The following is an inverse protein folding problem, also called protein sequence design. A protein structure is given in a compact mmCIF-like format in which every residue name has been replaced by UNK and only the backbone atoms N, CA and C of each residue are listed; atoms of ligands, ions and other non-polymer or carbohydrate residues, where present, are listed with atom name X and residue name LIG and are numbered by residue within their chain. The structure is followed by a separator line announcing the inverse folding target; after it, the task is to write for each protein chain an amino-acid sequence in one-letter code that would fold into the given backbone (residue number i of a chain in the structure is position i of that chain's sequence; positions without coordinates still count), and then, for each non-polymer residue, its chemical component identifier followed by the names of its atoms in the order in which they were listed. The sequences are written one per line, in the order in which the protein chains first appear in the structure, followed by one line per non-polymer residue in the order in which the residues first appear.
data_IF_338521556024
#
_entry.id   IF_338521556024
#
_cell.length_a   1.000
_cell.length_b   1.000
_cell.length_c   1.000
_cell.angle_alpha   90.00
_cell.angle_beta   90.00
_cell.angle_gamma   90.00
#
_symmetry.space_group_name_H-M   'P 1'
#
loop_
_entity.id
_entity.type
_entity.pdbx_description
1 polymer ?
#
# COMPACT_ATOMS: atom_id res chain seq x y z
N UNK A 1 -7.94 16.40 6.13
CA UNK A 1 -7.87 14.79 5.80
C UNK A 1 -7.63 13.98 7.31
N UNK A 2 -6.83 13.96 8.15
CA UNK A 2 -6.52 13.66 9.40
C UNK A 2 -7.49 14.71 10.33
N UNK A 3 -8.55 14.05 10.77
CA UNK A 3 -9.16 14.34 11.81
C UNK A 3 -9.44 14.20 13.01
N UNK A 4 -8.23 12.96 13.31
CA UNK A 4 -8.19 11.98 14.55
C UNK A 4 -6.71 11.66 14.68
N UNK A 5 -5.75 12.22 15.48
CA UNK A 5 -6.06 13.49 16.72
C UNK A 5 -6.62 15.00 16.22
N UNK A 6 -6.76 15.58 16.96
CA UNK A 6 -7.59 16.86 16.54
C UNK A 6 -6.08 17.96 16.05
N UNK A 7 -4.96 17.47 15.92
CA UNK A 7 -3.65 18.03 15.49
C UNK A 7 -3.66 17.97 14.24
N UNK A 8 -4.61 17.19 13.46
CA UNK A 8 -4.53 17.33 11.63
C UNK A 8 -3.29 16.02 11.44
N UNK A 9 -2.77 15.61 12.32
CA UNK A 9 -1.40 14.81 12.13
C UNK A 9 -1.50 13.31 12.25
N UNK A 10 -0.93 12.25 11.42
CA UNK A 10 -0.84 11.26 11.55
C UNK A 10 -0.19 10.72 12.99
N UNK A 11 -0.29 10.33 14.26
CA UNK A 11 0.61 9.80 15.47
C UNK A 11 2.13 9.21 15.34
N UNK A 12 2.84 10.10 16.11
CA UNK A 12 4.20 8.88 15.56
C UNK A 12 4.25 7.78 15.52
N UNK A 13 4.80 7.18 14.36
CA UNK A 13 5.46 5.79 14.46
C UNK A 13 6.22 5.38 15.69
N UNK A 14 6.23 4.14 16.02
CA UNK A 14 6.22 3.25 16.75
C UNK A 14 7.78 2.82 15.86
N UNK A 15 9.15 2.20 17.09
CA UNK A 15 10.26 2.03 16.19
C UNK A 15 9.75 0.69 15.12
N UNK A 16 8.71 0.01 15.80
CA UNK A 16 8.55 -1.50 14.78
C UNK A 16 7.83 -0.65 13.04
N UNK A 17 7.02 0.51 13.32
CA UNK A 17 5.92 1.09 12.37
C UNK A 17 6.95 1.60 11.54
N UNK A 18 8.41 2.29 11.68
CA UNK A 18 9.07 3.05 10.96
C UNK A 18 10.10 2.16 10.28
N UNK A 19 10.67 1.10 11.16
CA UNK A 19 11.33 -0.01 10.38
C UNK A 19 10.60 -1.00 9.23
N UNK A 20 9.22 -1.00 9.57
CA UNK A 20 8.20 -1.99 8.72
C UNK A 20 8.03 -0.89 7.18
N UNK A 21 7.86 0.09 7.63
CA UNK A 21 8.13 1.54 6.73
C UNK A 21 9.35 1.63 5.63
N UNK A 22 10.74 1.50 6.49
CA UNK A 22 12.05 1.54 5.82
C UNK A 22 12.21 0.15 5.19
N UNK A 23 11.71 -1.27 5.18
CA UNK A 23 11.81 -2.06 4.71
C UNK A 23 10.41 -2.28 3.22
N UNK A 24 9.22 -1.57 3.32
CA UNK A 24 8.34 -1.29 2.23
C UNK A 24 9.42 -0.09 1.04
N UNK A 25 10.06 0.74 0.98
CA UNK A 25 10.80 1.42 0.61
C UNK A 25 12.55 1.10 0.36
N UNK A 26 12.96 0.00 0.89
CA UNK A 26 14.37 -0.31 1.06
C UNK A 26 14.97 0.30 -0.29
N UNK A 27 14.55 -0.13 -1.26
CA UNK A 27 15.45 0.29 -2.66
C UNK A 27 15.73 1.52 -2.98
N UNK A 28 14.33 2.94 -2.01
CA UNK A 28 14.19 3.86 -2.59
C UNK A 28 15.43 4.55 -1.32
N UNK A 29 15.73 4.03 -0.36
CA UNK A 29 16.82 4.53 0.79
C UNK A 29 18.13 4.38 0.14
N UNK A 30 18.28 4.13 -1.06
CA UNK A 30 19.66 4.40 -1.78
C UNK A 30 20.07 5.67 -2.96
N UNK A 31 20.58 6.59 -2.75
CA UNK A 31 20.91 7.26 -4.23
C UNK A 31 21.65 6.60 -5.24
N UNK A 32 20.97 7.00 -6.21
CA UNK A 32 22.29 6.41 -7.63
C UNK A 32 22.89 7.49 -7.90
N UNK A 33 23.88 7.17 -7.10
CA UNK A 33 25.05 8.06 -6.94
C UNK A 33 26.56 7.11 -7.69
N UNK A 34 25.99 6.12 -8.20
CA UNK A 34 27.00 5.13 -9.01
C UNK A 34 27.85 4.04 -7.73
N UNK A 35 27.71 4.14 -6.83
CA UNK A 35 28.39 3.07 -5.84
C UNK A 35 27.24 2.28 -5.24
N UNK A 36 27.93 0.81 -5.01
CA UNK A 36 27.26 -0.31 -4.41
C UNK A 36 27.30 -0.34 -2.84
N UNK A 37 26.77 1.17 -2.45
CA UNK A 37 27.29 1.81 -1.00
C UNK A 37 26.33 0.50 0.13
N UNK A 38 25.47 -0.27 -0.48
CA UNK A 38 24.42 -1.13 0.68
C UNK A 38 25.52 -2.17 1.13
N UNK A 39 26.38 -2.19 0.05
CA UNK A 39 27.61 -3.51 0.67
C UNK A 39 28.83 -3.33 1.80
N UNK A 40 28.18 -2.21 2.21
CA UNK A 40 28.93 -1.84 3.71
C UNK A 40 28.59 -2.32 4.86
N UNK A 41 27.04 -2.78 4.63
CA UNK A 41 26.27 -3.48 5.87
C UNK A 41 26.56 -4.63 6.08
N UNK A 42 26.91 -5.67 4.81
CA UNK A 42 26.62 -6.87 4.86
C UNK A 42 25.55 -7.82 5.11
N UNK A 43 25.37 -9.01 5.11
CA UNK A 43 24.24 -9.34 4.86
C UNK A 43 23.43 -9.10 3.61
N UNK A 44 21.82 -9.71 3.92
CA UNK A 44 20.92 -9.13 2.85
C UNK A 44 20.45 -8.04 2.45
N UNK A 45 20.90 -7.68 1.37
CA UNK A 45 21.13 -6.66 0.67
C UNK A 45 19.85 -6.00 -0.15
N UNK A 46 19.27 -4.97 -0.43
CA UNK A 46 17.87 -4.16 -1.01
C UNK A 46 18.19 -4.32 -2.44
N UNK A 47 19.03 -5.40 -3.05
CA UNK A 47 18.47 -5.77 -4.31
C UNK A 47 19.18 -7.02 -4.97
N UNK A 48 18.86 -7.98 -3.55
CA UNK A 48 19.42 -9.05 -3.60
C UNK A 48 18.54 -9.90 -4.36
N UNK A 49 16.61 -9.47 -4.07
CA UNK A 49 16.18 -9.99 -5.53
C UNK A 49 14.70 -9.36 -5.56
N UNK A 50 13.89 -9.79 -6.25
CA UNK A 50 12.79 -8.97 -6.23
C UNK A 50 11.92 -8.46 -5.35
N UNK A 51 11.68 -9.73 -4.44
CA UNK A 51 11.09 -9.30 -3.12
C UNK A 51 11.34 -8.06 -2.03
N UNK A 52 12.82 -7.48 -1.94
CA UNK A 52 13.25 -6.64 -1.73
C UNK A 52 13.04 -5.59 -2.28
N UNK A 53 12.58 -5.35 -3.49
CA UNK A 53 11.82 -3.96 -4.11
C UNK A 53 10.74 -3.83 -3.09
N UNK A 54 9.94 -2.32 -3.38
CA UNK A 54 8.68 -2.04 -3.13
C UNK A 54 7.44 -2.63 -3.56
N UNK A 55 6.77 -2.81 -2.90
CA UNK A 55 5.42 -3.43 -3.71
C UNK A 55 4.65 -3.00 -5.12
N UNK A 56 4.76 -1.70 -5.04
CA UNK A 56 4.72 -0.63 -6.35
C UNK A 56 5.54 -1.12 -7.48
N UNK A 57 6.81 -1.35 -7.49
CA UNK A 57 7.91 -1.56 -8.54
C UNK A 57 7.92 -3.05 -8.72
N UNK A 58 6.88 -3.71 -7.76
CA UNK A 58 6.95 -5.27 -8.30
C UNK A 58 5.23 -4.91 -9.33
N UNK A 59 4.98 -4.46 -8.97
CA UNK A 59 3.36 -4.16 -9.73
C UNK A 59 2.71 -4.94 -9.15
N UNK A 60 2.68 -5.12 -7.42
CA UNK A 60 1.74 -6.24 -6.72
C UNK A 60 0.95 -5.15 -5.90
N UNK A 61 0.88 -4.23 -5.41
CA UNK A 61 -0.15 -2.77 -5.07
C UNK A 61 0.37 -1.62 -5.45
N UNK A 62 -0.45 -0.93 -6.30
CA UNK A 62 -0.14 0.24 -6.61
C UNK A 62 -0.30 1.62 -5.44
N UNK A 63 0.46 2.67 -5.57
CA UNK A 63 0.60 4.07 -4.25
C UNK A 63 -0.58 3.99 -3.76
N UNK A 64 -1.80 4.09 -4.89
CA UNK A 64 -3.17 4.75 -4.47
C UNK A 64 -3.98 2.96 -4.07
N UNK A 65 -3.72 2.32 -4.47
CA UNK A 65 -4.20 0.60 -4.75
C UNK A 65 -4.78 0.07 -2.91
N UNK A 66 -3.98 0.89 -1.97
CA UNK A 66 -4.04 -0.13 -0.79
C UNK A 66 -5.30 0.81 0.18
N UNK A 67 -6.06 -0.26 1.12
CA UNK A 67 -6.78 0.54 1.82
C UNK A 67 -5.88 0.79 3.31
N UNK A 68 -6.32 2.30 3.53
CA UNK A 68 -7.25 2.76 3.21
C UNK A 68 -6.70 3.67 1.75
N UNK A 69 -7.70 3.65 1.06
CA UNK A 69 -7.55 4.41 -0.30
C UNK A 69 -7.11 5.87 -0.35
N UNK A 70 -6.14 6.28 0.26
CA UNK A 70 -5.64 7.76 0.13
C UNK A 70 -4.90 7.97 -1.65
N UNK A 71 -5.15 9.38 -1.41
CA UNK A 71 -5.25 9.84 -3.05
C UNK A 71 -3.66 9.61 -3.24
N UNK A 72 -3.46 9.41 -4.12
CA UNK A 72 -1.90 9.13 -5.15
C UNK A 72 -1.40 11.00 -6.11
N UNK A 73 -0.67 10.68 -6.51
CA UNK A 73 -0.32 11.79 -8.08
C UNK A 73 -0.84 11.12 -8.97
N UNK A 74 -1.14 10.31 -9.24
CA UNK A 74 -2.17 9.65 -10.77
C UNK A 74 -2.65 8.26 -10.12
N UNK A 75 -3.67 8.47 -11.70
CA UNK A 75 -4.57 6.85 -11.79
C UNK A 75 -5.55 6.48 -10.74
N UNK A 76 -6.06 7.59 -9.43
CA UNK A 76 -7.50 7.78 -8.74
C UNK A 76 -8.56 7.12 -8.92
N UNK A 77 -8.33 6.89 -10.38
CA UNK A 77 -10.33 6.15 -10.41
C UNK A 77 -10.40 5.12 -10.02
N UNK A 78 -12.15 4.83 -9.39
CA UNK A 78 -12.34 3.66 -8.74
C UNK A 78 -13.67 3.86 -9.44
N UNK A 79 -14.00 2.51 -9.66
CA UNK A 79 -15.47 1.88 -10.12
C UNK A 79 -15.94 0.63 -9.06
N UNK A 80 -17.15 1.34 -8.43
CA UNK A 80 -17.73 0.59 -7.28
C UNK A 80 -18.74 -0.35 -7.82
N UNK A 81 -18.73 -1.13 -7.85
CA UNK A 81 -20.11 -2.29 -8.44
C UNK A 81 -20.53 -3.17 -7.05
N UNK A 82 -21.66 -3.05 -6.96
CA UNK A 82 -22.44 -3.54 -6.03
C UNK A 82 -23.55 -4.82 -6.41
N UNK A 83 -23.66 -5.68 -5.70
CA UNK A 83 -24.24 -6.75 -5.38
C UNK A 83 -25.25 -7.00 -4.55
N UNK A 84 -25.95 -7.73 -4.22
CA UNK A 84 -26.33 -8.05 -3.02
C UNK A 84 -25.06 -8.72 -1.72
N UNK A 85 -24.27 -9.59 -2.57
CA UNK A 85 -23.78 -9.76 -1.41
C UNK A 85 -22.14 -9.35 -0.77
N UNK A 86 -21.92 -8.60 -2.55
CA UNK A 86 -20.35 -8.21 -2.22
C UNK A 86 -20.88 -6.64 -2.93
N UNK A 87 -19.60 -5.78 -2.76
CA UNK A 87 -19.24 -4.51 -2.93
C UNK A 87 -17.76 -4.87 -3.54
N UNK A 88 -17.68 -4.28 -4.98
CA UNK A 88 -16.43 -4.67 -5.12
C UNK A 88 -15.47 -3.05 -5.73
N UNK A 89 -14.59 -2.55 -5.79
CA UNK A 89 -14.28 -1.52 -5.66
C UNK A 89 -13.13 -1.85 -6.57
N UNK A 90 -12.94 -1.42 -8.07
CA UNK A 90 -11.96 -1.83 -8.77
C UNK A 90 -11.22 -0.40 -8.99
N UNK A 91 -9.36 -0.85 -8.62
CA UNK A 91 -8.75 0.71 -9.09
C UNK A 91 -8.01 0.57 -9.73
N UNK A 92 -7.93 1.96 -10.45
CA UNK A 92 -7.26 2.15 -11.95
C UNK A 92 -5.96 1.61 -11.72
N UNK A 93 -5.31 2.42 -10.47
CA UNK A 93 -3.93 1.86 -10.59
C UNK A 93 -3.98 0.26 -10.31
N UNK A 94 -2.72 -0.27 -11.12
CA UNK A 94 -2.60 -1.52 -11.07
C UNK A 94 -3.40 -2.56 -11.10
N UNK A 95 -4.95 -1.98 -11.68
CA UNK A 95 -6.25 -2.43 -12.06
C UNK A 95 -6.36 -3.70 -10.95
N UNK A 96 -6.12 -3.61 -9.81
CA UNK A 96 -6.83 -4.17 -8.30
C UNK A 96 -8.03 -3.88 -8.38
N UNK A 97 -8.38 -5.39 -7.71
CA UNK A 97 -9.83 -5.41 -7.23
C UNK A 97 -9.99 -5.98 -6.01
N UNK A 98 -10.69 -5.24 -5.19
CA UNK A 98 -10.94 -5.06 -3.39
C UNK A 98 -12.05 -5.41 -3.76
N UNK A 99 -12.91 -7.06 -3.30
CA UNK A 99 -13.88 -7.39 -2.74
C UNK A 99 -14.59 -7.28 -1.60
N UNK A 100 -15.48 -6.79 -0.97
CA UNK A 100 -16.03 -6.48 0.38
C UNK A 100 -17.21 -7.82 0.42
N UNK A 101 -16.99 -8.48 1.10
CA UNK A 101 -18.05 -9.83 1.30
C UNK A 101 -19.16 -9.29 2.46
N UNK A 102 -20.35 -8.85 1.99
CA UNK A 102 -21.55 -8.37 2.80
C UNK A 102 -21.72 -9.29 4.01
N UNK A 103 -21.60 -8.72 5.35
CA UNK A 103 -22.68 -9.62 5.87
C UNK A 103 -21.93 -10.69 6.65
N UNK A 104 -20.64 -10.76 6.41
CA UNK A 104 -20.18 -12.10 6.26
C UNK A 104 -19.15 -12.38 7.75
N UNK A 105 -17.81 -13.38 7.71
CA UNK A 105 -17.48 -12.85 8.95
C UNK A 105 -15.60 -13.01 8.12
N UNK A 106 -14.77 -12.84 8.63
CA UNK A 106 -13.39 -13.02 8.36
C UNK A 106 -13.12 -14.44 8.24
N UNK A 107 -12.41 -14.12 6.60
CA UNK A 107 -11.45 -16.05 7.17
C UNK A 107 -10.35 -16.13 8.10
N UNK A 108 -9.74 -16.98 7.92
CA UNK A 108 -8.70 -17.57 9.02
C UNK A 108 -7.64 -16.83 9.01
N UNK A 109 -7.29 -16.23 9.73
CA UNK A 109 -5.59 -15.53 9.77
C UNK A 109 -4.34 -15.66 9.15
N UNK A 110 -4.45 -17.64 8.54
CA UNK A 110 -3.73 -17.65 7.75
C UNK A 110 -3.49 -17.04 6.34
N UNK A 111 -4.89 -16.94 5.73
CA UNK A 111 -5.05 -16.27 4.54
C UNK A 111 -5.24 -15.10 4.75
N UNK A 112 -3.73 -14.42 4.24
CA UNK A 112 -3.48 -13.15 3.99
C UNK A 112 -3.20 -12.59 2.51
N UNK A 113 -3.77 -11.32 2.30
CA UNK A 113 -3.54 -10.94 1.14
C UNK A 113 -3.01 -9.23 1.27
N UNK A 114 -2.34 -8.62 0.11
CA UNK A 114 -2.18 -7.50 0.09
C UNK A 114 -3.27 -6.21 0.26
N UNK A 115 -3.99 -6.74 -0.23
CA UNK A 115 -5.29 -5.54 0.35
C UNK A 115 -6.30 -5.96 1.33
N UNK A 116 -5.74 -6.87 2.30
CA UNK A 116 -6.84 -7.54 3.19
C UNK A 116 -7.95 -8.43 3.04
N UNK A 117 -8.41 -8.91 3.81
CA UNK A 117 -9.71 -9.74 4.58
C UNK A 117 -10.77 -8.98 4.78
N UNK A 118 -11.81 -8.09 3.11
CA UNK A 118 -12.37 -7.29 3.87
C UNK A 118 -14.03 -7.86 4.02
N UNK A 119 -14.82 -7.71 4.89
CA UNK A 119 -16.23 -7.54 5.33
C UNK A 119 -16.81 -6.57 5.33
N UNK A 120 -17.90 -6.27 4.94
CA UNK A 120 -19.23 -5.26 4.99
C UNK A 120 -20.26 -5.26 5.23
N UNK A 121 -21.33 -4.36 6.03
CA UNK A 121 -22.30 -4.11 6.43
C UNK A 121 -23.07 -2.76 6.78
N UNK A 122 -24.42 -2.65 6.16
CA UNK A 122 -24.75 -1.44 5.93
C UNK A 122 -25.25 -0.59 7.71
N UNK A 123 -25.05 0.58 7.46
CA UNK A 123 -25.35 0.93 8.34
C UNK A 123 -25.96 2.15 8.26
N UNK A 124 -27.32 2.19 8.25
CA UNK A 124 -27.99 3.18 7.58
C UNK A 124 -27.64 3.49 5.84
N UNK A 125 -27.62 4.30 5.46
CA UNK A 125 -27.21 4.81 4.16
C UNK A 125 -25.33 4.72 4.37
N UNK A 126 -25.05 4.23 5.01
CA UNK A 126 -23.20 4.21 5.13
C UNK A 126 -22.87 2.79 4.87
N UNK A 127 -22.11 2.41 4.17
CA UNK A 127 -20.99 1.18 4.02
C UNK A 127 -20.02 1.26 4.73
N UNK A 128 -20.04 0.36 5.64
CA UNK A 128 -19.09 0.11 6.98
C UNK A 128 -18.12 -1.20 6.32
N UNK A 129 -16.54 -1.18 6.15
CA UNK A 129 -16.02 -2.16 5.68
C UNK A 129 -14.96 -2.33 7.25
N UNK A 130 -14.76 -3.45 7.38
CA UNK A 130 -13.68 -4.05 8.41
C UNK A 130 -12.47 -4.87 7.31
N UNK A 131 -11.14 -4.11 7.68
CA UNK A 131 -10.59 -4.96 6.81
C UNK A 131 -9.13 -5.70 7.92
N UNK A 132 -8.77 -6.56 7.97
CA UNK A 132 -7.61 -7.17 8.46
C UNK A 132 -6.92 -8.62 7.46
N UNK A 133 -6.16 -8.97 8.15
CA UNK A 133 -5.65 -10.10 7.56
C UNK A 133 -5.01 -9.93 6.29
N UNK A 134 -4.12 -8.65 5.87
CA UNK A 134 -2.47 -8.33 5.04
C UNK A 134 -1.66 -8.77 5.90
N UNK A 135 -1.19 -8.84 4.51
CA UNK A 135 0.64 -9.57 4.52
C UNK A 135 1.43 -8.65 5.49
N UNK A 136 2.72 -8.79 5.80
CA UNK A 136 3.32 -7.98 6.35
C UNK A 136 3.72 -6.87 5.48
N UNK A 137 3.32 -7.01 4.41
CA UNK A 137 3.40 -5.44 3.81
C UNK A 137 2.12 -4.75 3.26
N UNK A 138 2.07 -3.61 3.41
CA UNK A 138 0.40 -2.90 2.98
C UNK A 138 0.84 -1.75 2.24
N UNK A 139 -0.40 -1.56 1.71
CA UNK A 139 -0.49 -0.02 1.02
C UNK A 139 -0.13 1.12 2.02
N UNK A 140 -0.50 0.80 2.92
CA UNK A 140 -0.64 2.25 4.19
C UNK A 140 1.16 1.94 4.44
N UNK A 141 2.07 2.93 4.24
CA UNK A 141 3.13 3.12 4.56
C UNK A 141 3.47 3.02 6.31
N UNK A 142 4.21 2.38 6.61
CA UNK A 142 4.31 1.77 8.58
C UNK A 142 3.52 0.78 8.82
N UNK A 143 2.36 0.22 8.26
CA UNK A 143 1.25 -0.87 8.23
C UNK A 143 2.19 -2.14 8.08
N UNK A 144 1.55 -3.29 8.65
CA UNK A 144 1.84 -4.53 8.67
C UNK A 144 0.70 -5.67 8.83
N UNK A 145 1.07 -6.55 9.24
CA UNK A 145 0.43 -7.51 9.15
C UNK A 145 -1.01 -7.80 10.47
N UNK A 146 -0.85 -6.66 10.95
CA UNK A 146 -1.52 -5.99 12.18
C UNK A 146 -2.37 -5.35 12.25
N UNK A 147 -2.40 -4.60 11.00
CA UNK A 147 -3.51 -3.36 10.39
C UNK A 147 -4.54 -3.56 10.42
N UNK A 148 -5.23 -3.36 11.07
CA UNK A 148 -6.84 -3.30 11.16
C UNK A 148 -7.35 -1.88 10.99
N UNK A 149 -7.65 -1.86 9.95
CA UNK A 149 -8.88 -0.75 9.46
C UNK A 149 -10.16 -0.99 9.16
N UNK A 150 -10.89 0.30 9.15
CA UNK A 150 -12.37 0.89 9.43
C UNK A 150 -12.58 1.71 8.66
N UNK A 151 -13.35 1.35 7.57
CA UNK A 151 -13.75 2.49 6.36
C UNK A 151 -15.41 2.59 6.48
N UNK A 152 -16.01 4.20 6.09
CA UNK A 152 -17.01 4.23 5.93
C UNK A 152 -17.37 4.99 5.17
N UNK A 153 -18.17 4.83 4.02
CA UNK A 153 -18.64 5.06 2.47
C UNK A 153 -20.10 5.40 2.63
N UNK A 154 -20.51 6.66 2.53
CA UNK A 154 -21.47 7.48 3.06
C UNK A 154 -21.83 8.52 1.56
N UNK A 155 -22.19 7.72 0.40
CA UNK A 155 -23.09 9.02 -0.30
C UNK A 155 -23.98 10.07 0.18
N UNK A 156 -23.57 11.34 -1.01
CA UNK A 156 -23.35 12.81 -0.07
C UNK A 156 -24.61 13.07 -1.11
N UNK A 157 -25.44 13.96 -0.56
CA UNK A 157 -26.62 14.44 -1.61
C UNK A 157 -26.46 15.21 -3.17
N UNK A 158 -25.29 15.74 -3.04
CA UNK A 158 -24.38 16.39 -4.13
C UNK A 158 -23.68 14.74 -5.65
N UNK A 159 -24.03 13.82 -4.70
CA UNK A 159 -23.61 12.57 -5.88
C UNK A 159 -21.99 12.33 -5.76
N UNK A 160 -21.72 12.61 -4.45
CA UNK A 160 -19.96 12.59 -4.13
C UNK A 160 -19.80 11.84 -2.97
N UNK A 161 -19.24 10.92 -2.78
CA UNK A 161 -18.69 10.05 -1.42
C UNK A 161 -17.75 10.52 -0.54
N UNK A 162 -18.44 10.61 0.46
CA UNK A 162 -17.53 10.85 2.07
C UNK A 162 -16.98 9.45 1.84
N UNK A 163 -15.86 9.44 2.22
CA UNK A 163 -14.53 8.20 2.45
C UNK A 163 -14.08 8.62 3.88
N UNK A 164 -14.76 7.90 4.88
CA UNK A 164 -13.87 8.29 6.17
C UNK A 164 -13.20 6.93 6.58
N UNK A 165 -12.03 6.63 7.53
CA UNK A 165 -11.24 5.67 7.68
C UNK A 165 -10.36 5.80 9.25
N UNK A 166 -10.66 4.36 9.85
CA UNK A 166 -9.65 4.68 10.95
C UNK A 166 -8.88 3.52 10.78
N UNK A 167 -7.46 3.85 11.00
CA UNK A 167 -6.36 2.62 10.90
C UNK A 167 -6.16 2.64 12.88
N UNK A 168 -6.51 1.59 13.14
CA UNK A 168 -5.63 0.99 14.36
C UNK A 168 -4.96 -0.36 14.10
N UNK A 169 -3.82 -0.16 14.99
CA UNK A 169 -2.20 -0.89 14.53
C UNK A 169 -1.97 -0.31 15.36
N UNK A 170 -1.57 -0.36 17.10
CA UNK A 170 -0.73 -0.16 17.96
C UNK A 170 0.84 -0.52 17.77
N UNK A 171 1.14 -1.61 16.99
CA UNK A 171 2.19 -1.79 16.81
C UNK A 171 3.35 -1.30 16.07
N UNK A 172 2.42 -0.34 14.87
CA UNK A 172 2.62 0.98 13.93
C UNK A 172 2.74 1.87 14.30
N UNK A 173 1.87 2.40 15.15
CA UNK A 173 1.42 3.88 15.60
C UNK A 173 0.91 3.89 16.95
N UNK A 174 1.58 5.15 17.75
CA UNK A 174 1.44 5.05 19.51
C UNK A 174 -0.14 5.35 19.60
N UNK A 175 -1.32 5.74 18.88
CA UNK A 175 -2.60 5.58 19.01
C UNK A 175 -3.59 5.62 17.61
N UNK A 176 -4.53 4.22 17.41
CA UNK A 176 -5.24 4.88 16.48
C UNK A 176 -5.58 6.14 15.70
N UNK A 177 -5.45 6.46 14.18
CA UNK A 177 -6.39 7.79 13.76
C UNK A 177 -7.06 7.43 12.78
N UNK A 178 -7.79 8.89 12.53
CA UNK A 178 -9.07 8.74 11.24
C UNK A 178 -8.55 9.72 10.54
N UNK A 179 -9.19 9.82 9.33
CA UNK A 179 -8.89 10.59 8.62
C UNK A 179 -10.48 10.37 7.13
N UNK A 180 -10.70 11.56 6.68
CA UNK A 180 -11.70 11.81 5.73
C UNK A 180 -11.22 12.57 4.53
N UNK A 181 -11.71 12.63 3.65
CA UNK A 181 -12.81 13.35 2.03
C UNK A 181 -13.08 13.02 1.32
N UNK A 182 -13.18 13.49 0.33
CA UNK A 182 -14.84 13.46 -0.35
C UNK A 182 -14.00 12.81 -1.85
N UNK A 183 -14.31 11.64 -2.20
CA UNK A 183 -14.88 11.12 -3.81
C UNK A 183 -15.48 11.77 -4.55
N UNK A 184 -15.35 12.29 -5.28
CA UNK A 184 -16.40 13.22 -6.55
C UNK A 184 -16.07 12.08 -7.60
N UNK A 185 -17.89 12.09 -8.24
CA UNK A 185 -18.00 11.73 -9.22
C UNK A 185 -17.64 11.80 -10.38
N UNK A 186 -16.40 11.25 -11.43
CA UNK A 186 -16.82 11.37 -12.22
C UNK A 186 -17.37 10.78 -13.47
N UNK A 187 -17.76 11.19 -14.64
CA UNK A 187 -17.94 10.33 -16.19
C UNK A 187 -17.03 10.15 -16.95
N UNK A 188 -15.61 10.54 -16.59
CA UNK A 188 -14.32 9.67 -17.15
C UNK A 188 -14.19 8.37 -17.35
N UNK A 189 -13.52 7.79 -18.23
CA UNK A 189 -13.27 6.41 -18.09
C UNK A 189 -11.96 5.70 -17.22
N UNK A 190 -11.90 4.51 -16.91
CA UNK A 190 -11.14 3.98 -16.11
C UNK A 190 -10.67 3.49 -17.19
N UNK A 191 -9.15 3.61 -16.93
CA UNK A 191 -8.17 2.96 -18.38
C UNK A 191 -7.84 2.00 -17.64
N UNK A 192 -7.00 1.03 -18.62
CA UNK A 192 -6.15 -0.13 -18.42
C UNK A 192 -4.68 0.37 -17.78
N UNK A 193 -4.32 0.32 -16.58
CA UNK A 193 -2.66 0.42 -15.75
C UNK A 193 -2.14 -1.15 -16.18
N UNK A 194 -1.46 -1.18 -17.11
CA UNK A 194 -0.27 -1.96 -18.01
C UNK A 194 1.01 -2.08 -17.11
N UNK A 195 0.78 -2.14 -16.20
CA UNK A 195 2.10 -2.18 -15.17
C UNK A 195 3.21 -3.31 -15.64
N UNK A 196 2.81 -4.47 -15.21
CA UNK A 196 3.48 -5.75 -15.52
C UNK A 196 4.27 -5.57 -17.34
N UNK A 197 3.57 -5.23 -18.14
CA UNK A 197 3.72 -5.49 -19.16
C UNK A 197 4.89 -4.48 -20.07
N UNK A 198 4.75 -3.24 -18.91
CA UNK A 198 5.84 -1.61 -18.76
C UNK A 198 7.13 -2.23 -17.70
N UNK A 199 7.13 -3.39 -16.89
CA UNK A 199 7.99 -3.01 -15.83
C UNK A 199 9.19 -3.48 -16.53
N UNK A 200 9.91 -2.77 -17.06
CA UNK A 200 11.08 -2.82 -18.24
C UNK A 200 12.43 -2.25 -16.83
N UNK A 201 11.72 -1.76 -15.54
CA UNK A 201 12.28 -1.09 -14.34
C UNK A 201 12.91 -1.92 -13.88
N UNK A 202 12.06 -2.93 -13.00
CA UNK A 202 12.67 -3.77 -12.29
C UNK A 202 13.81 -5.23 -12.63
N UNK A 203 13.99 -5.28 -13.81
CA UNK A 203 15.42 -6.01 -14.47
C UNK A 203 16.55 -5.39 -14.66
N UNK A 204 16.17 -3.75 -14.70
CA UNK A 204 17.31 -3.18 -14.82
C UNK A 204 17.78 -2.53 -13.59
N UNK A 205 17.16 -2.26 -12.84
CA UNK A 205 17.30 -2.44 -11.19
C UNK A 205 18.21 -3.28 -10.98
N UNK A 206 17.72 -4.70 -10.81
CA UNK A 206 18.37 -5.19 -9.99
C UNK A 206 19.55 -5.73 -11.18
N UNK A 207 19.56 -5.73 -12.30
CA UNK A 207 20.93 -5.73 -13.44
C UNK A 207 22.01 -4.94 -12.61
N UNK A 208 21.71 -3.53 -12.85
CA UNK A 208 22.49 -2.23 -12.25
C UNK A 208 23.36 -2.48 -10.82
N UNK A 209 22.10 -2.76 -10.08
CA UNK A 209 22.87 -3.19 -8.65
C UNK A 209 24.12 -4.67 -8.93
N UNK A 210 23.59 -5.58 -9.56
CA UNK A 210 24.55 -6.47 -9.48
C UNK A 210 26.33 -6.20 -10.72
N UNK A 211 26.05 -4.98 -11.76
CA UNK A 211 27.18 -4.29 -12.25
C UNK A 211 27.78 -3.39 -11.03
N UNK A 212 26.93 -2.59 -10.31
CA UNK A 212 28.01 -1.77 -9.33
C UNK A 212 28.60 -2.88 -8.61
N UNK A 213 27.90 -3.93 -7.81
CA UNK A 213 28.49 -4.73 -6.77
C UNK A 213 29.74 -5.12 -7.36
N UNK A 214 29.80 -5.73 -8.26
CA UNK A 214 31.06 -6.31 -8.91
C UNK A 214 31.72 -5.21 -9.22
N UNK A 215 31.39 -3.98 -9.60
CA UNK A 215 32.94 -3.22 -9.60
C UNK A 215 33.33 -2.69 -8.05
N UNK A 216 32.70 -2.84 -7.48
CA UNK A 216 33.00 -2.16 -6.12
C UNK A 216 33.94 -3.45 -4.70
N UNK A 217 33.71 -5.16 -5.67
CA UNK A 217 34.32 -5.86 -5.33
C UNK A 217 35.56 -6.04 -6.35
N UNK A 218 35.95 -5.61 -7.47
CA UNK A 218 36.96 -5.58 -8.23
C UNK A 218 38.35 -4.60 -7.25
N UNK A 219 37.35 -3.33 -7.28
CA UNK A 219 38.35 -2.17 -6.36
C UNK A 219 38.54 -2.77 -5.28
N UNK A 220 38.21 -3.75 -4.46
CA UNK A 220 38.52 -3.96 -3.08
C UNK A 220 39.83 -4.85 -3.26
N UNK A 221 39.03 -5.71 -4.16
CA UNK A 221 40.65 -7.01 -3.90
C UNK A 221 41.60 -6.29 -5.30
N UNK A 222 41.57 -5.05 -5.73
CA UNK A 222 42.59 -4.26 -6.29
C UNK A 222 43.74 -3.84 -5.44
N UNK A 223 43.19 -3.34 -4.23
CA UNK A 223 43.61 -3.05 -3.20
C UNK A 223 44.17 -3.29 -2.24
N UNK A 224 44.38 -4.86 -2.07
CA UNK A 224 44.99 -5.63 -1.69
C UNK A 224 46.26 -6.09 -1.75
#
# INVERSE_FOLDING_TARGET
IVYQPANGRQPAMTPRGMQAMADNFSSFAYTNDGTASWLKKGGHGPFDGPEDLALAERCLLGFSAGPPSLPGLYNNYKRIVQTEDHVMILLEMVHDARVIRMNSKHGPASHRSWLGDAIGRWEDDTLVVETTNFRNQTGLYGGDENLYLIERFTLQEDGNLLYDFTVKDDTAWTQPWSGAFVWQTSQDKVYEYACHEGNYAMGNILRGARLLENEALAEQAAKR
#
